data_IF_295248288900
#
_entry.id   IF_295248288900
#
_cell.length_a   1.000
_cell.length_b   1.000
_cell.length_c   1.000
_cell.angle_alpha   90.00
_cell.angle_beta   90.00
_cell.angle_gamma   90.00
#
_symmetry.space_group_name_H-M   'P 1'
#
loop_
_entity.id
_entity.type
_entity.pdbx_description
1 polymer ?
#
# COMPACT_ATOMS: atom_id res chain seq x y z
N UNK A 1 -12.72 2.50 -7.72
CA UNK A 1 -11.49 2.12 -6.72
C UNK A 1 -12.32 2.59 -5.51
N UNK A 2 -11.95 1.60 -4.44
CA UNK A 2 -12.04 1.88 -3.11
C UNK A 2 -10.74 2.58 -2.49
N UNK A 3 -9.58 1.56 -2.67
CA UNK A 3 -8.65 1.94 -2.51
C UNK A 3 -7.26 2.44 -3.88
N UNK A 4 -6.60 3.40 -3.13
CA UNK A 4 -5.58 3.57 -4.17
C UNK A 4 -4.37 3.10 -3.35
N UNK A 5 -3.15 3.02 -3.73
CA UNK A 5 -1.95 2.53 -3.24
C UNK A 5 -0.96 2.34 -4.43
N UNK A 6 -0.01 3.06 -3.69
CA UNK A 6 1.72 2.55 -5.04
C UNK A 6 2.28 0.89 -4.87
N UNK A 7 2.53 0.86 -6.08
CA UNK A 7 3.12 -0.26 -6.82
C UNK A 7 4.53 -0.65 -7.46
N UNK A 8 5.35 -1.57 -6.70
CA UNK A 8 6.14 -1.88 -7.78
C UNK A 8 6.37 -3.57 -8.03
N UNK A 9 7.14 -4.26 -9.04
CA UNK A 9 7.67 -5.56 -9.27
C UNK A 9 8.70 -5.33 -9.25
N UNK A 10 9.11 -6.53 -8.49
CA UNK A 10 10.55 -6.64 -7.86
C UNK A 10 10.79 -8.38 -8.23
N UNK A 11 10.96 -8.77 -9.06
CA UNK A 11 11.63 -10.09 -9.38
C UNK A 11 10.51 -11.08 -9.36
N UNK A 12 9.36 -10.58 -9.91
CA UNK A 12 8.24 -11.20 -10.52
C UNK A 12 7.19 -10.92 -9.36
N UNK A 13 7.54 -10.49 -8.38
CA UNK A 13 6.78 -10.28 -6.89
C UNK A 13 6.02 -8.90 -6.99
N UNK A 14 4.81 -8.80 -7.01
CA UNK A 14 4.17 -7.43 -6.42
C UNK A 14 4.00 -6.37 -5.07
N UNK A 15 5.31 -5.64 -4.91
CA UNK A 15 5.47 -4.45 -3.57
C UNK A 15 4.02 -3.34 -3.54
N UNK A 16 3.65 -4.10 -2.47
CA UNK A 16 2.95 -2.48 -1.92
C UNK A 16 3.44 -1.90 -1.37
N UNK A 17 3.32 -0.33 -1.63
CA UNK A 17 3.87 0.37 -0.65
C UNK A 17 2.69 1.69 -0.14
N UNK A 18 3.33 2.65 0.74
CA UNK A 18 2.30 3.44 1.18
C UNK A 18 2.55 4.74 0.67
N UNK A 19 1.19 5.73 0.87
CA UNK A 19 0.32 5.70 1.68
C UNK A 19 -0.68 4.67 0.95
N UNK A 20 -1.35 4.06 1.57
CA UNK A 20 -2.81 4.11 1.37
C UNK A 20 -3.86 4.84 1.43
N UNK A 21 -4.48 5.08 0.11
CA UNK A 21 -5.50 6.38 0.07
C UNK A 21 -6.96 5.32 0.35
N UNK A 22 -8.00 5.73 1.19
CA UNK A 22 -9.35 5.45 0.85
C UNK A 22 -10.24 6.02 0.40
N UNK A 23 -11.05 5.78 0.04
CA UNK A 23 -12.16 6.75 -0.51
C UNK A 23 -13.22 6.73 0.70
N UNK A 24 -14.11 8.08 0.50
CA UNK A 24 -15.22 8.17 1.82
C UNK A 24 -15.22 7.23 2.38
N UNK A 25 -16.71 6.68 1.07
CA UNK A 25 -17.22 5.31 1.68
C UNK A 25 -16.58 4.05 2.11
N UNK A 26 -15.31 4.07 1.68
CA UNK A 26 -14.85 2.30 1.89
C UNK A 26 -13.90 2.79 3.42
N UNK A 27 -13.39 4.17 3.70
CA UNK A 27 -13.25 4.18 5.27
C UNK A 27 -14.57 4.07 6.31
N UNK A 28 -15.90 4.69 5.89
CA UNK A 28 -16.67 4.52 6.93
C UNK A 28 -16.83 3.23 6.88
N UNK A 29 -16.90 1.58 5.99
CA UNK A 29 -17.13 0.70 6.38
C UNK A 29 -16.12 -0.23 7.14
N UNK A 30 -14.73 0.43 6.77
CA UNK A 30 -13.19 0.23 8.06
C UNK A 30 -13.64 0.86 9.13
N UNK A 31 -14.46 1.49 9.39
CA UNK A 31 -14.43 2.22 11.08
C UNK A 31 -15.74 1.84 11.53
N UNK A 32 -16.87 0.77 11.36
CA UNK A 32 -17.80 0.19 11.50
C UNK A 32 -17.68 -1.31 11.39
N UNK A 33 -16.48 -1.41 10.76
CA UNK A 33 -15.86 -2.85 11.41
C UNK A 33 -16.00 -4.24 10.75
N UNK A 34 -16.56 -3.46 9.31
CA UNK A 34 -17.24 -3.77 8.21
C UNK A 34 -16.11 -4.77 7.41
N UNK A 35 -14.99 -4.09 7.26
CA UNK A 35 -13.66 -4.28 6.17
C UNK A 35 -12.64 -4.32 6.48
N UNK A 36 -11.25 -5.26 7.18
CA UNK A 36 -10.65 -4.51 7.09
C UNK A 36 -9.61 -4.68 5.65
N UNK A 37 -9.75 -2.89 5.16
CA UNK A 37 -8.78 -2.91 3.50
C UNK A 37 -6.97 -2.57 3.48
N UNK A 38 -7.00 -2.19 5.14
CA UNK A 38 -5.77 -1.95 5.39
C UNK A 38 -4.81 -3.63 4.71
N UNK A 39 -5.23 -4.84 4.84
CA UNK A 39 -4.05 -5.81 4.64
C UNK A 39 -3.62 -6.26 3.09
N UNK A 40 -2.80 -6.89 3.02
CA UNK A 40 -2.15 -6.87 1.76
C UNK A 40 -3.05 -7.96 1.02
N UNK A 41 -4.00 -8.89 1.43
CA UNK A 41 -4.71 -9.77 1.35
C UNK A 41 -5.75 -8.99 0.22
N UNK A 42 -6.49 -7.79 0.67
CA UNK A 42 -7.44 -7.20 0.12
C UNK A 42 -7.09 -7.37 -2.07
N UNK A 43 -5.74 -6.84 -1.70
CA UNK A 43 -5.52 -6.86 -3.54
C UNK A 43 -5.72 -7.84 -4.23
N UNK A 44 -5.22 -9.39 -3.57
CA UNK A 44 -5.71 -10.45 -3.91
C UNK A 44 -7.12 -11.09 -3.96
N UNK A 45 -8.02 -10.80 -2.51
CA UNK A 45 -9.26 -10.97 -2.94
C UNK A 45 -10.53 -10.38 -3.30
N UNK A 46 -10.12 -8.80 -3.57
CA UNK A 46 -11.23 -8.06 -4.35
C UNK A 46 -9.87 -6.62 -4.94
N UNK A 47 -9.60 -7.16 -6.33
CA UNK A 47 -8.78 -6.40 -7.33
C UNK A 47 -9.90 -5.20 -7.98
N UNK A 48 -11.28 -5.18 -8.11
CA UNK A 48 -12.25 -4.35 -7.90
C UNK A 48 -11.78 -3.28 -7.56
N UNK A 49 -11.58 -3.18 -6.37
CA UNK A 49 -11.77 -2.32 -4.91
C UNK A 49 -10.49 -1.63 -5.15
N UNK A 50 -9.24 -2.24 -5.83
CA UNK A 50 -8.21 -1.55 -5.84
C UNK A 50 -7.85 -0.95 -7.19
N UNK A 51 -7.04 0.75 -7.19
CA UNK A 51 -6.39 1.35 -8.04
C UNK A 51 -5.26 1.51 -7.81
N UNK A 52 -4.32 1.05 -8.44
CA UNK A 52 -2.97 0.73 -8.61
C UNK A 52 -1.92 1.70 -8.90
N UNK A 53 -1.39 2.54 -8.12
CA UNK A 53 -0.29 3.72 -8.99
C UNK A 53 1.39 2.82 -8.84
N UNK A 54 1.23 2.73 -10.41
CA UNK A 54 3.00 2.10 -10.10
C UNK A 54 3.92 3.14 -10.48
N UNK A 55 4.72 2.83 -9.09
CA UNK A 55 6.41 3.40 -9.12
C UNK A 55 7.41 2.99 -8.41
N UNK A 56 8.53 3.24 -8.99
CA UNK A 56 9.83 2.70 -8.63
C UNK A 56 10.39 3.68 -7.41
N UNK A 57 9.48 4.77 -6.62
CA UNK A 57 10.10 5.97 -5.88
C UNK A 57 10.61 4.81 -4.46
N UNK A 58 11.82 4.79 -4.30
CA UNK A 58 11.63 4.50 -2.46
C UNK A 58 11.17 4.89 -1.64
N UNK A 59 10.65 6.49 -1.65
CA UNK A 59 9.70 7.21 -1.00
C UNK A 59 8.42 6.43 0.00
N UNK A 60 8.11 5.33 -1.48
CA UNK A 60 6.81 4.99 -1.22
C UNK A 60 7.12 3.29 -0.65
N UNK A 61 8.46 3.19 -0.58
CA UNK A 61 8.75 1.29 -0.35
C UNK A 61 9.30 1.01 1.17
N UNK A 62 10.06 1.91 1.32
CA UNK A 62 10.93 1.63 2.20
C UNK A 62 10.35 2.87 3.80
N UNK A 63 10.44 1.33 4.83
CA UNK A 63 10.15 2.45 5.89
C UNK A 63 11.46 2.61 6.89
N UNK A 64 11.41 3.18 7.24
CA UNK A 64 12.93 4.02 8.07
C UNK A 64 12.55 4.10 9.42
N UNK A 65 12.84 2.45 10.25
CA UNK A 65 12.08 2.23 11.22
C UNK A 65 13.24 2.37 12.11
N UNK A 66 14.67 2.12 11.42
CA UNK A 66 16.03 2.03 12.46
C UNK A 66 17.04 3.11 11.81
N UNK A 67 17.86 3.40 12.61
CA UNK A 67 18.98 3.88 12.28
C UNK A 67 19.27 3.05 11.13
N UNK A 68 19.96 2.09 11.00
CA UNK A 68 20.37 1.00 9.33
C UNK A 68 19.26 1.19 8.34
N UNK A 69 18.27 1.43 8.62
CA UNK A 69 17.28 1.51 7.78
C UNK A 69 17.03 3.24 6.47
N UNK A 70 17.68 3.78 7.82
CA UNK A 70 17.86 5.59 7.11
C UNK A 70 19.24 5.26 6.96
N UNK A 71 20.64 5.02 7.02
CA UNK A 71 21.63 4.56 6.15
C UNK A 71 22.03 4.04 4.80
N UNK A 72 20.86 3.19 4.62
CA UNK A 72 21.27 2.38 3.48
C UNK A 72 19.93 2.74 2.71
N UNK A 73 19.13 3.62 2.65
CA UNK A 73 18.10 5.04 2.06
C UNK A 73 18.70 6.30 1.60
N UNK A 74 19.99 6.84 2.70
CA UNK A 74 20.47 7.68 2.37
C UNK A 74 22.01 8.06 1.71
N UNK A 75 22.27 6.50 1.55
CA UNK A 75 23.90 6.43 0.76
C UNK A 75 23.64 6.00 -0.78
#
# INVERSE_FOLDING_TARGET
>A
AAVTMPVRYRDGDMQRGNPVVLSRAARQDVVRGGVNLGCRGLIERRPDLVNVFESDSDGYFVDIDTPQSYRDVAG
#
